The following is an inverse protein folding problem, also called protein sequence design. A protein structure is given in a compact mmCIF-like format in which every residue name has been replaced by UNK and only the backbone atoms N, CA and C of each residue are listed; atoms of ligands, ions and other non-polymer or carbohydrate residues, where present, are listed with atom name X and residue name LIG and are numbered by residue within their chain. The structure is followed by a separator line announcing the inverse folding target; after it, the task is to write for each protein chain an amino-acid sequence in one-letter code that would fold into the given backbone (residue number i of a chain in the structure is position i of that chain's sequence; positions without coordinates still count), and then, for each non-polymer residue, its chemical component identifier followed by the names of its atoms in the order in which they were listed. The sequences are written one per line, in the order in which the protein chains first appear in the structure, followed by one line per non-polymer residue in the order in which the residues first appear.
data_IF_290636617376
#
_entry.id   IF_290636617376
#
_cell.length_a   1.000
_cell.length_b   1.000
_cell.length_c   1.000
_cell.angle_alpha   90.00
_cell.angle_beta   90.00
_cell.angle_gamma   90.00
#
_symmetry.space_group_name_H-M   'P 1'
#
loop_
_entity.id
_entity.type
_entity.pdbx_description
1 polymer ?
#
# COMPACT_ATOMS: atom_id res chain seq x y z
N UNK A 1 3.57 -3.35 19.51
CA UNK A 1 3.80 -4.29 19.28
C UNK A 1 4.64 -4.39 17.34
N UNK A 2 3.77 -3.07 16.73
CA UNK A 2 4.78 -2.99 15.23
C UNK A 2 5.95 -2.78 15.56
N UNK A 3 6.06 -1.57 16.66
CA UNK A 3 7.58 -1.03 16.79
C UNK A 3 8.81 -2.55 17.15
N UNK A 4 8.38 -3.74 17.60
CA UNK A 4 8.95 -4.71 17.72
C UNK A 4 9.40 -5.77 16.76
N UNK A 5 8.52 -5.67 15.95
CA UNK A 5 8.56 -6.13 14.64
C UNK A 5 8.92 -5.86 13.64
N UNK A 6 9.49 -4.59 13.78
CA UNK A 6 10.23 -3.44 12.94
C UNK A 6 11.45 -3.94 13.22
N UNK A 7 12.28 -3.62 14.91
CA UNK A 7 13.32 -4.04 15.17
C UNK A 7 13.50 -5.55 14.91
N UNK A 8 13.10 -6.38 14.85
CA UNK A 8 13.02 -7.59 14.71
C UNK A 8 13.82 -8.17 13.41
N UNK A 9 13.36 -7.23 12.35
CA UNK A 9 13.30 -7.24 10.90
C UNK A 9 14.86 -6.65 10.49
N UNK A 10 15.54 -5.72 11.48
CA UNK A 10 16.94 -5.33 11.58
C UNK A 10 17.82 -6.52 12.27
N UNK A 11 17.59 -7.16 12.31
CA UNK A 11 18.30 -8.40 13.37
C UNK A 11 18.28 -9.52 12.67
N UNK A 12 17.11 -9.83 11.89
CA UNK A 12 17.34 -10.99 10.91
C UNK A 12 17.08 -10.87 9.23
N UNK A 13 18.00 -10.57 8.70
CA UNK A 13 18.15 -10.45 7.38
C UNK A 13 17.16 -11.05 6.41
N UNK A 14 16.54 -12.21 6.68
CA UNK A 14 15.85 -13.18 6.43
C UNK A 14 14.24 -13.28 6.23
N UNK A 15 14.10 -12.17 6.99
CA UNK A 15 12.88 -10.97 7.10
C UNK A 15 12.21 -9.83 6.82
N UNK A 16 11.55 -9.71 6.06
CA UNK A 16 10.95 -8.24 5.64
C UNK A 16 9.89 -8.10 6.12
N UNK A 17 9.59 -6.74 6.72
CA UNK A 17 8.68 -6.13 7.10
C UNK A 17 7.86 -5.37 6.76
N UNK A 18 6.61 -5.23 5.93
CA UNK A 18 5.88 -4.52 5.18
C UNK A 18 4.97 -3.29 6.54
N UNK A 19 4.64 -2.48 5.90
CA UNK A 19 3.29 -1.96 6.69
C UNK A 19 2.48 -0.85 5.30
N UNK A 20 1.58 -1.34 5.46
CA UNK A 20 0.39 -1.35 4.14
C UNK A 20 -0.82 -0.21 4.79
N UNK A 21 -0.99 0.88 3.62
CA UNK A 21 -2.41 1.46 3.93
C UNK A 21 -2.88 1.89 3.00
N UNK A 22 -4.35 1.81 2.94
CA UNK A 22 -5.12 2.42 1.96
C UNK A 22 -6.09 3.64 2.28
N UNK A 23 -5.53 4.91 1.61
CA UNK A 23 -6.10 5.79 1.42
C UNK A 23 -6.98 6.35 0.41
N UNK A 24 -8.50 6.46 1.24
CA UNK A 24 -9.46 6.37 0.28
C UNK A 24 -9.45 8.70 0.22
N UNK A 25 -9.35 9.38 -0.46
CA UNK A 25 -9.30 10.95 -0.72
C UNK A 25 -10.04 11.56 -1.79
N UNK A 26 -10.94 12.18 -1.13
CA UNK A 26 -11.57 13.40 -2.27
C UNK A 26 -10.51 13.80 -2.86
N UNK A 27 -10.80 14.17 -4.16
CA UNK A 27 -10.87 14.49 -5.37
C UNK A 27 -10.96 16.45 -4.75
N UNK A 28 -9.49 17.30 -4.95
CA UNK A 28 -9.99 18.42 -4.02
C UNK A 28 -9.68 19.47 -5.33
N UNK A 29 -11.14 20.21 -5.22
CA UNK A 29 -10.90 21.61 -5.69
C UNK A 29 -12.24 22.02 -5.81
N UNK A 30 -12.29 23.50 -4.51
CA UNK A 30 -13.79 24.46 -4.18
C UNK A 30 -13.92 24.69 -5.89
N UNK A 31 -14.76 24.62 -6.65
CA UNK A 31 -14.63 25.06 -7.57
C UNK A 31 -16.63 25.66 -7.93
N UNK A 32 -16.70 27.02 -8.95
CA UNK A 32 -18.59 27.39 -8.65
C UNK A 32 -19.01 27.00 -10.04
N UNK A 33 -18.73 25.89 -10.43
CA UNK A 33 -19.29 25.69 -11.74
C UNK A 33 -19.90 23.73 -11.53
N UNK A 34 -21.21 24.08 -11.63
CA UNK A 34 -22.31 22.96 -11.60
C UNK A 34 -21.64 21.28 -11.81
N UNK A 35 -21.55 21.57 -13.49
CA UNK A 35 -21.11 19.86 -14.24
C UNK A 35 -19.63 19.59 -13.77
N UNK A 36 -18.91 20.58 -13.85
CA UNK A 36 -17.47 20.15 -13.16
C UNK A 36 -17.48 19.92 -11.89
N UNK A 37 -18.15 20.02 -10.72
CA UNK A 37 -18.00 19.20 -9.60
C UNK A 37 -19.08 18.10 -9.38
N UNK A 38 -20.09 17.98 -10.11
CA UNK A 38 -19.90 16.45 -9.96
C UNK A 38 -19.04 14.91 -10.71
N UNK A 39 -18.47 15.79 -11.60
CA UNK A 39 -16.95 14.75 -12.39
C UNK A 39 -16.04 14.97 -11.73
N UNK A 40 -15.59 15.63 -10.44
CA UNK A 40 -14.90 15.43 -9.68
C UNK A 40 -14.94 15.19 -8.72
N UNK A 41 -16.00 14.58 -8.02
CA UNK A 41 -16.70 13.54 -7.14
C UNK A 41 -15.50 12.14 -6.99
N UNK A 42 -15.00 12.02 -8.18
CA UNK A 42 -14.34 10.85 -8.37
C UNK A 42 -13.08 10.31 -7.64
N UNK A 43 -13.88 9.50 -6.45
CA UNK A 43 -12.62 8.93 -5.33
C UNK A 43 -11.25 8.26 -5.71
N UNK A 44 -9.88 8.83 -5.49
CA UNK A 44 -8.69 8.52 -5.54
C UNK A 44 -8.15 7.67 -4.64
N UNK A 45 -8.07 6.08 -4.92
CA UNK A 45 -7.63 5.86 -4.02
C UNK A 45 -6.03 5.34 -4.27
N UNK A 46 -5.49 5.93 -2.83
CA UNK A 46 -3.86 5.46 -2.67
C UNK A 46 -3.61 4.46 -1.93
N UNK A 47 -2.68 3.20 -2.25
CA UNK A 47 -2.63 2.20 -1.26
C UNK A 47 -0.70 2.08 -1.57
N UNK A 48 -0.55 2.71 0.05
CA UNK A 48 0.95 2.99 0.25
C UNK A 48 1.40 1.53 0.71
N UNK A 49 2.98 0.83 0.38
CA UNK A 49 3.06 -0.15 1.05
C UNK A 49 4.47 0.51 1.52
N UNK A 50 5.26 0.30 2.81
CA UNK A 50 6.31 0.73 2.92
C UNK A 50 7.04 -0.26 3.37
N UNK A 51 7.78 -0.92 2.21
CA UNK A 51 8.44 -2.31 2.77
C UNK A 51 10.19 -1.83 3.12
N UNK A 52 10.38 -3.08 5.03
CA UNK A 52 11.26 -2.51 5.92
C UNK A 52 11.96 -4.00 5.65
N UNK A 53 13.88 -3.42 4.88
CA UNK A 53 14.53 -4.45 5.63
C UNK A 53 15.57 -4.43 6.36
N UNK A 54 16.56 -4.85 6.55
CA UNK A 54 17.68 -4.48 7.54
C UNK A 54 18.60 -3.48 7.19
N UNK A 55 18.49 -3.37 5.53
CA UNK A 55 19.51 -2.18 4.89
C UNK A 55 18.95 -1.17 4.26
N UNK A 56 17.57 -1.70 3.86
CA UNK A 56 16.53 -0.30 2.90
C UNK A 56 15.43 -0.83 3.58
N UNK A 57 14.83 0.67 3.48
CA UNK A 57 12.96 1.78 3.27
C UNK A 57 13.06 1.37 2.19
N UNK A 58 11.97 1.13 1.68
CA UNK A 58 11.65 1.02 0.65
C UNK A 58 9.96 1.66 0.21
N UNK A 59 9.40 2.82 0.05
CA UNK A 59 7.84 3.20 -0.27
C UNK A 59 7.91 2.41 -1.54
N UNK A 60 6.30 2.38 -1.69
CA UNK A 60 5.77 1.83 -3.59
C UNK A 60 4.36 2.38 -2.95
N UNK A 61 4.03 3.08 -3.97
CA UNK A 61 2.46 3.68 -3.84
C UNK A 61 1.91 3.69 -5.49
N UNK A 62 0.37 2.37 -4.81
CA UNK A 62 -0.34 2.32 -6.30
C UNK A 62 -1.47 3.32 -6.03
N UNK A 63 -1.72 3.44 -6.98
CA UNK A 63 -2.83 4.67 -7.44
C UNK A 63 -3.82 4.63 -8.04
N UNK A 64 -5.07 5.03 -8.02
CA UNK A 64 -6.23 4.73 -8.65
C UNK A 64 -7.49 5.79 -8.72
N UNK A 65 -7.96 6.17 -9.96
CA UNK A 65 -8.75 6.59 -9.76
C UNK A 65 -9.82 5.92 -10.28
N UNK A 66 -11.54 6.28 -9.30
CA UNK A 66 -12.31 5.26 -9.28
C UNK A 66 -12.72 5.12 -10.65
N UNK A 67 -12.86 5.81 -11.64
CA UNK A 67 -13.27 5.63 -12.66
C UNK A 67 -12.98 4.10 -13.74
N UNK A 68 -11.34 4.13 -13.32
CA UNK A 68 -10.63 3.25 -13.86
C UNK A 68 -11.09 2.03 -13.05
N UNK A 69 -11.03 2.05 -11.97
CA UNK A 69 -11.18 1.41 -10.74
C UNK A 69 -12.49 0.85 -10.42
N UNK A 70 -13.72 0.80 -11.71
CA UNK A 70 -14.88 -0.05 -11.34
C UNK A 70 -14.87 -1.18 -11.15
N UNK A 71 -13.96 -1.63 -10.41
CA UNK A 71 -13.54 -3.02 -9.90
C UNK A 71 -12.48 -2.94 -8.73
N UNK A 72 -13.67 -3.09 -7.64
CA UNK A 72 -13.41 -2.81 -6.29
C UNK A 72 -12.21 -3.82 -5.42
N UNK A 73 -12.39 -4.11 -4.00
CA UNK A 73 -11.67 -4.51 -3.21
C UNK A 73 -10.49 -5.32 -3.90
N UNK A 74 -10.91 -6.45 -4.80
CA UNK A 74 -10.07 -7.35 -5.30
C UNK A 74 -8.81 -6.80 -6.42
N UNK A 75 -8.91 -5.22 -6.97
CA UNK A 75 -7.85 -5.02 -7.40
C UNK A 75 -6.68 -4.87 -6.44
N UNK A 76 -6.98 -3.82 -5.22
CA UNK A 76 -6.06 -3.58 -4.39
C UNK A 76 -5.59 -5.13 -3.96
N UNK A 77 -6.14 -5.83 -3.30
CA UNK A 77 -5.27 -6.77 -3.00
C UNK A 77 -4.61 -7.91 -4.17
N UNK A 78 -5.11 -7.35 -5.49
CA UNK A 78 -3.80 -8.02 -6.68
C UNK A 78 -2.36 -7.76 -6.92
N UNK A 79 -2.82 -6.00 -6.23
CA UNK A 79 -1.20 -5.53 -6.24
C UNK A 79 -0.46 -5.67 -5.46
N UNK A 80 -1.37 -6.50 -4.25
CA UNK A 80 0.19 -7.14 -3.50
C UNK A 80 0.94 -8.26 -3.41
N UNK A 81 0.08 -9.30 -4.32
CA UNK A 81 1.21 -10.30 -5.10
C UNK A 81 2.02 -10.05 -6.10
N UNK A 82 1.56 -8.88 -7.05
CA UNK A 82 2.04 -8.26 -8.29
C UNK A 82 3.80 -7.42 -7.50
N UNK A 83 3.26 -7.11 -6.42
CA UNK A 83 4.57 -6.13 -5.44
C UNK A 83 5.78 -7.37 -5.28
N UNK A 84 5.05 -8.40 -4.45
CA UNK A 84 5.84 -9.58 -4.18
C UNK A 84 6.52 -10.08 -5.51
N UNK A 85 5.91 -10.33 -6.56
CA UNK A 85 6.37 -11.27 -7.81
C UNK A 85 7.80 -9.93 -8.25
N UNK A 86 7.42 -8.98 -8.32
CA UNK A 86 8.32 -7.50 -8.97
C UNK A 86 9.52 -7.03 -8.26
N UNK A 87 9.34 -7.15 -6.95
CA UNK A 87 10.03 -7.20 -6.13
C UNK A 87 11.22 -7.45 -5.38
N UNK A 88 12.41 -7.83 -6.16
CA UNK A 88 13.87 -8.98 -5.75
C UNK A 88 14.43 -8.69 -4.41
N UNK A 89 14.00 -7.98 -3.97
CA UNK A 89 14.39 -7.48 -2.26
C UNK A 89 13.26 -8.26 -0.82
N UNK A 90 11.64 -8.27 -1.77
CA UNK A 90 11.42 -9.86 -0.93
C UNK A 90 11.29 -11.13 -1.46
N UNK A 91 11.76 -11.37 -2.75
CA UNK A 91 11.75 -12.50 -3.38
C UNK A 91 12.62 -13.44 -2.48
N UNK A 92 13.81 -12.75 -2.26
CA UNK A 92 14.99 -13.21 -1.72
C UNK A 92 14.73 -13.39 -0.27
N UNK A 93 13.42 -13.04 0.79
CA UNK A 93 13.30 -13.10 2.04
C UNK A 93 11.95 -14.69 2.09
N UNK A 94 12.43 -14.59 3.60
CA UNK A 94 11.79 -16.19 3.64
C UNK A 94 10.22 -15.74 4.07
N UNK A 95 10.28 -15.07 5.50
CA UNK A 95 9.29 -14.41 6.23
C UNK A 95 9.00 -12.85 6.04
N UNK A 96 7.90 -12.61 5.83
CA UNK A 96 7.00 -11.72 5.55
C UNK A 96 5.75 -11.34 6.81
N UNK A 97 6.31 -10.05 7.09
CA UNK A 97 5.40 -9.51 8.24
C UNK A 97 4.75 -8.53 7.88
N UNK A 98 3.06 -8.65 7.33
CA UNK A 98 2.39 -7.44 7.27
C UNK A 98 1.74 -6.86 7.80
N UNK A 99 1.81 -5.67 8.18
CA UNK A 99 0.81 -4.67 9.28
C UNK A 99 0.11 -3.94 8.45
N UNK A 100 -0.89 -4.09 8.54
CA UNK A 100 -1.93 -2.91 8.23
C UNK A 100 -2.90 -2.90 9.47
N UNK A 101 -3.12 -0.93 9.68
CA UNK A 101 -3.90 -0.38 10.84
C UNK A 101 -4.92 -1.64 11.46
N UNK A 102 -5.86 -2.68 10.50
CA UNK A 102 -6.84 -2.82 10.81
C UNK A 102 -6.13 -4.69 11.34
N UNK A 103 -5.47 -5.25 10.57
CA UNK A 103 -4.73 -6.71 10.76
C UNK A 103 -3.29 -6.62 10.65
N UNK A 104 -2.80 -7.75 11.44
CA UNK A 104 -1.36 -8.18 10.93
C UNK A 104 -1.36 -9.63 10.63
N UNK A 105 -0.91 -10.05 9.39
CA UNK A 105 -0.22 -11.02 8.64
C UNK A 105 1.23 -11.67 9.06
N UNK A 106 1.64 -12.63 9.49
CA UNK A 106 3.14 -13.13 9.78
C UNK A 106 3.17 -14.33 8.84
#
# INVERSE_FOLDING_TARGET
MQKFDRELTKQKSEVAYLTVDLQQTMPLSKLSVSKAFYLRQMWFYIFGVYIITESLVVPHFFTWIEDVASRGSNKVASSLPTLLEFNEILRSKDHLIIWSDYLVFK
#
